data_IF_912411060031
#
_entry.id   IF_912411060031
#
_cell.length_a   1.000
_cell.length_b   1.000
_cell.length_c   1.000
_cell.angle_alpha   90.00
_cell.angle_beta   90.00
_cell.angle_gamma   90.00
#
_symmetry.space_group_name_H-M   'P 1'
#
loop_
_entity.id
_entity.type
_entity.pdbx_description
1 polymer ?
#
# COMPACT_ATOMS: atom_id res chain seq x y z
N UNK A 1 33.04 -12.72 -9.92
CA UNK A 1 31.38 -12.40 -9.41
C UNK A 1 31.66 -11.31 -9.15
N UNK A 2 31.94 -9.94 -9.09
CA UNK A 2 31.74 -8.88 -8.63
C UNK A 2 29.92 -8.31 -8.64
N UNK A 3 29.62 -8.65 -7.00
CA UNK A 3 27.97 -8.46 -7.14
C UNK A 3 28.21 -6.59 -6.95
N UNK A 4 27.63 -6.17 -8.27
CA UNK A 4 27.13 -4.58 -7.86
C UNK A 4 26.41 -4.34 -6.81
N UNK A 5 26.33 -4.01 -5.52
CA UNK A 5 26.15 -3.74 -4.31
C UNK A 5 25.31 -2.49 -5.29
N UNK A 6 23.88 -2.07 -5.53
CA UNK A 6 23.57 -1.31 -5.72
C UNK A 6 23.61 -0.58 -4.53
N UNK A 7 24.12 0.69 -4.31
CA UNK A 7 24.13 2.19 -3.18
C UNK A 7 22.84 2.22 -3.39
N UNK A 8 22.16 1.70 -2.37
CA UNK A 8 20.69 2.26 -2.40
C UNK A 8 20.78 3.51 -1.63
N UNK A 9 20.95 4.67 -2.32
CA UNK A 9 20.71 5.88 -1.14
C UNK A 9 20.02 5.31 -0.14
N UNK A 10 20.29 6.71 0.85
CA UNK A 10 19.31 7.04 2.52
C UNK A 10 18.23 7.83 1.65
N UNK A 11 18.50 8.39 0.80
CA UNK A 11 16.86 8.51 -0.28
C UNK A 11 15.81 7.79 -0.68
N UNK A 12 16.19 6.45 -1.30
CA UNK A 12 15.94 5.21 -1.63
C UNK A 12 15.20 4.43 -0.74
N UNK A 13 16.04 4.46 0.59
CA UNK A 13 15.91 3.57 0.91
C UNK A 13 14.37 4.18 2.12
N UNK A 14 14.71 5.24 2.46
CA UNK A 14 13.92 6.11 2.91
C UNK A 14 12.05 6.01 2.62
N UNK A 15 12.87 6.36 1.37
CA UNK A 15 10.99 6.34 0.02
C UNK A 15 10.74 4.76 0.52
N UNK A 16 11.31 3.49 0.40
CA UNK A 16 11.06 2.46 0.47
C UNK A 16 10.28 2.45 1.66
N UNK A 17 11.19 2.61 3.69
CA UNK A 17 10.75 2.53 4.11
C UNK A 17 9.38 3.21 4.50
N UNK A 18 9.35 4.42 3.79
CA UNK A 18 7.92 5.00 3.94
C UNK A 18 6.06 4.34 3.17
N UNK A 19 6.95 3.66 2.16
CA UNK A 19 6.04 2.94 1.14
C UNK A 19 5.51 1.87 2.00
N UNK A 20 6.35 1.10 2.63
CA UNK A 20 5.93 -0.44 3.64
C UNK A 20 5.48 0.18 4.31
N UNK A 21 5.56 1.30 5.39
CA UNK A 21 4.63 1.75 6.44
C UNK A 21 3.52 2.23 6.05
N UNK A 22 3.69 2.81 4.45
CA UNK A 22 2.11 3.37 4.36
C UNK A 22 1.19 1.97 4.07
N UNK A 23 1.55 1.13 3.18
CA UNK A 23 1.41 -0.13 2.86
C UNK A 23 0.97 -0.95 4.43
N UNK A 24 1.66 -0.82 5.45
CA UNK A 24 1.03 -1.77 6.50
C UNK A 24 0.13 -1.09 7.20
N UNK A 25 0.41 0.07 7.31
CA UNK A 25 -0.82 1.01 7.78
C UNK A 25 -2.19 0.73 6.42
N UNK A 26 -2.39 0.79 5.89
CA UNK A 26 -3.20 0.40 5.00
C UNK A 26 -4.08 -0.87 4.71
N UNK A 27 -2.93 -1.47 4.92
CA UNK A 27 -3.58 -3.19 5.75
C UNK A 27 -4.19 -3.42 6.84
N UNK A 28 -3.69 -3.28 7.62
CA UNK A 28 -3.34 -2.98 9.11
C UNK A 28 -5.27 -2.00 9.86
N UNK A 29 -5.79 -1.20 8.96
CA UNK A 29 -6.62 -0.63 8.83
C UNK A 29 -7.72 -1.15 8.49
N UNK A 30 -7.25 -1.99 6.93
CA UNK A 30 -8.49 -2.97 6.71
C UNK A 30 -8.97 -4.48 7.60
N UNK A 31 -7.90 -4.60 8.26
CA UNK A 31 -7.96 -6.04 8.80
C UNK A 31 -8.37 -5.70 10.31
N UNK A 32 -8.45 -4.22 10.62
CA UNK A 32 -9.62 -4.01 11.74
C UNK A 32 -10.60 -3.58 11.55
N UNK A 33 -11.28 -2.89 10.16
CA UNK A 33 -12.76 -2.67 9.51
C UNK A 33 -13.03 -4.43 9.29
N UNK A 34 -12.07 -5.26 9.03
CA UNK A 34 -12.38 -6.88 8.68
C UNK A 34 -13.06 -7.13 9.86
N UNK A 35 -12.17 -7.11 11.06
CA UNK A 35 -12.95 -7.95 12.68
C UNK A 35 -13.50 -6.96 13.15
N UNK A 36 -14.10 -5.88 12.69
CA UNK A 36 -14.76 -5.08 13.34
C UNK A 36 -16.24 -5.04 13.12
N UNK A 37 -16.60 -5.82 11.66
CA UNK A 37 -17.42 -6.21 10.77
C UNK A 37 -17.92 -7.32 11.20
N UNK A 38 -18.80 -7.71 11.37
CA UNK A 38 -19.27 -9.04 11.71
C UNK A 38 -19.21 -9.98 10.54
N UNK A 39 -18.56 -10.96 10.52
CA UNK A 39 -18.31 -11.57 9.09
C UNK A 39 -19.65 -12.26 8.99
N UNK A 40 -20.85 -12.12 9.65
CA UNK A 40 -22.34 -12.27 9.51
C UNK A 40 -22.71 -11.71 8.07
N UNK A 41 -22.68 -10.31 8.11
CA UNK A 41 -23.17 -9.52 7.40
C UNK A 41 -23.27 -9.04 6.46
N UNK A 42 -21.72 -9.60 5.18
CA UNK A 42 -21.70 -9.20 4.07
C UNK A 42 -21.77 -10.81 3.11
N UNK A 43 -22.17 -11.94 3.33
CA UNK A 43 -22.52 -12.69 2.77
C UNK A 43 -23.99 -12.78 2.01
N UNK A 44 -23.93 -12.41 0.89
CA UNK A 44 -25.13 -12.13 -0.01
C UNK A 44 -25.61 -13.77 -0.15
N UNK A 45 -24.95 -14.73 -0.17
CA UNK A 45 -25.55 -16.05 -0.73
C UNK A 45 -26.27 -16.71 0.59
N UNK A 46 -26.80 -16.08 1.89
CA UNK A 46 -27.28 -17.07 3.13
C UNK A 46 -28.67 -15.83 3.01
N UNK A 47 -29.91 -16.19 2.44
CA UNK A 47 -31.12 -16.06 2.61
C UNK A 47 -31.70 -16.93 3.85
N UNK A 48 -31.84 -16.19 4.79
CA UNK A 48 -32.57 -16.69 5.67
C UNK A 48 -32.38 -17.09 6.52
N UNK A 49 -31.14 -16.96 7.41
CA UNK A 49 -30.89 -17.26 8.85
C UNK A 49 -31.42 -16.66 10.15
N UNK A 50 -32.34 -17.62 10.47
CA UNK A 50 -32.92 -17.40 11.97
C UNK A 50 -31.94 -17.06 12.94
N UNK A 51 -32.21 -15.45 13.48
CA UNK A 51 -31.75 -15.05 14.31
C UNK A 51 -31.33 -15.77 15.88
N UNK A 52 -32.03 -16.82 15.81
CA UNK A 52 -32.26 -17.95 17.07
C UNK A 52 -30.99 -19.08 16.64
N UNK A 53 -30.62 -19.18 15.40
CA UNK A 53 -29.89 -20.69 15.55
C UNK A 53 -28.56 -20.13 15.82
N UNK A 54 -27.64 -19.71 16.54
CA UNK A 54 -26.97 -19.37 16.80
C UNK A 54 -25.62 -19.32 16.04
N UNK A 55 -25.95 -18.38 15.18
CA UNK A 55 -24.85 -17.77 14.36
C UNK A 55 -23.30 -18.38 14.39
N UNK A 56 -23.49 -19.52 13.72
CA UNK A 56 -22.14 -19.57 12.96
C UNK A 56 -22.49 -20.64 11.53
N UNK A 57 -22.08 -20.17 10.52
CA UNK A 57 -21.91 -20.45 8.73
C UNK A 57 -20.96 -22.29 9.41
N UNK A 58 -22.69 -22.81 9.12
CA UNK A 58 -22.13 -24.58 9.22
C UNK A 58 -21.79 -24.20 8.23
N UNK A 59 -19.64 -25.10 8.25
CA UNK A 59 -19.20 -25.14 6.86
C UNK A 59 -19.36 -26.53 6.50
N UNK A 60 -19.39 -27.22 6.98
CA UNK A 60 -19.56 -28.96 7.50
C UNK A 60 -21.07 -29.61 7.91
N UNK A 61 -21.91 -29.87 7.06
CA UNK A 61 -23.25 -30.36 7.98
C UNK A 61 -23.06 -31.18 9.23
N UNK A 62 -22.14 -31.97 9.25
CA UNK A 62 -21.52 -33.20 10.88
C UNK A 62 -20.74 -32.33 11.61
N UNK A 63 -20.09 -30.80 11.47
CA UNK A 63 -19.48 -30.36 12.39
C UNK A 63 -20.68 -28.99 12.88
N UNK A 64 -20.71 -29.23 14.63
CA UNK A 64 -21.47 -28.18 15.05
C UNK A 64 -20.78 -26.77 14.98
N UNK A 65 -21.69 -26.27 14.40
CA UNK A 65 -21.45 -24.66 14.63
C UNK A 65 -20.32 -23.99 15.34
N UNK A 66 -19.29 -23.43 15.40
CA UNK A 66 -18.32 -22.53 16.20
C UNK A 66 -19.03 -21.95 17.15
N UNK A 67 -18.94 -21.68 18.95
CA UNK A 67 -19.98 -21.01 19.49
C UNK A 67 -19.62 -19.41 19.19
N UNK A 68 -20.53 -18.77 19.03
CA UNK A 68 -20.39 -17.25 18.67
C UNK A 68 -19.80 -16.33 19.69
N UNK A 69 -19.30 -17.38 21.31
CA UNK A 69 -18.45 -16.55 21.78
C UNK A 69 -17.27 -17.00 21.43
N UNK A 70 -17.09 -17.90 20.79
CA UNK A 70 -15.37 -17.97 20.52
C UNK A 70 -15.40 -17.22 19.30
N UNK A 71 -15.95 -17.08 18.10
CA UNK A 71 -16.00 -15.72 17.17
C UNK A 71 -16.08 -14.74 17.38
N UNK A 72 -16.60 -13.97 18.53
CA UNK A 72 -16.79 -12.74 19.09
C UNK A 72 -15.26 -12.52 19.92
N UNK A 73 -14.63 -13.45 20.73
CA UNK A 73 -13.69 -13.75 21.24
C UNK A 73 -12.35 -13.40 20.04
N UNK A 74 -12.59 -14.76 19.44
CA UNK A 74 -11.42 -14.32 18.16
C UNK A 74 -11.45 -12.57 17.30
N UNK A 75 -12.40 -12.16 16.83
CA UNK A 75 -12.28 -10.98 16.50
C UNK A 75 -12.62 -10.06 17.07
N UNK A 76 -12.55 -10.03 18.62
CA UNK A 76 -11.97 -8.77 19.56
C UNK A 76 -10.37 -9.01 19.84
N UNK A 77 -9.85 -10.38 19.34
CA UNK A 77 -8.29 -10.11 19.42
C UNK A 77 -7.85 -9.55 18.26
N UNK A 78 -8.50 -10.19 16.96
CA UNK A 78 -7.63 -9.73 15.99
C UNK A 78 -7.87 -8.17 15.90
N UNK A 79 -9.14 -7.53 16.10
CA UNK A 79 -9.15 -6.16 16.39
C UNK A 79 -8.14 -5.65 17.12
N UNK A 80 -7.71 -6.03 18.23
CA UNK A 80 -6.86 -5.51 19.46
C UNK A 80 -5.15 -5.42 18.94
N UNK A 81 -5.36 -6.93 17.73
CA UNK A 81 -3.84 -6.99 17.25
C UNK A 81 -3.42 -5.97 16.10
N UNK A 82 -5.01 -5.98 15.40
CA UNK A 82 -4.98 -4.60 14.06
C UNK A 82 -4.45 -3.24 14.64
N UNK A 83 -5.27 -2.97 15.52
CA UNK A 83 -5.12 -1.59 16.60
C UNK A 83 -3.57 -1.51 17.02
N UNK A 84 -2.80 -2.53 17.96
CA UNK A 84 -1.51 -2.51 17.93
C UNK A 84 -0.64 -2.31 17.00
N UNK A 85 -0.41 -2.95 15.89
CA UNK A 85 -0.03 -2.90 14.60
C UNK A 85 -0.31 -1.34 13.90
N UNK A 86 -1.13 -0.79 13.98
CA UNK A 86 -1.44 0.62 13.44
C UNK A 86 -0.91 1.26 14.38
N UNK A 87 -0.43 1.83 15.62
CA UNK A 87 -0.35 2.22 16.55
C UNK A 87 1.56 2.19 16.19
N UNK A 88 2.20 0.94 16.06
CA UNK A 88 3.36 0.99 15.94
C UNK A 88 3.77 1.33 14.39
N UNK A 89 2.85 1.53 13.40
CA UNK A 89 3.44 1.62 12.05
C UNK A 89 2.64 3.28 12.02
N UNK A 90 2.30 3.95 12.61
CA UNK A 90 2.13 5.48 12.84
C UNK A 90 3.17 5.92 13.73
N UNK A 91 3.74 5.14 14.70
CA UNK A 91 4.92 5.69 15.51
C UNK A 91 6.46 5.61 14.55
N UNK A 92 6.27 4.47 13.65
CA UNK A 92 7.21 4.98 12.84
C UNK A 92 6.95 5.88 11.53
N UNK A 93 6.02 5.89 11.21
CA UNK A 93 5.50 7.08 10.13
C UNK A 93 6.24 8.50 10.87
N UNK A 94 5.51 8.97 11.86
CA UNK A 94 5.88 10.18 12.68
C UNK A 94 8.12 9.77 12.53
N UNK A 95 8.53 9.16 13.38
CA UNK A 95 9.53 8.75 13.20
C UNK A 95 10.49 8.93 11.48
N UNK A 96 10.15 8.68 10.68
CA UNK A 96 10.10 9.12 9.32
C UNK A 96 9.75 10.38 9.29
N UNK A 97 9.29 11.17 9.77
CA UNK A 97 8.66 12.37 9.83
C UNK A 97 9.86 13.10 9.93
N UNK A 98 10.04 12.86 11.52
CA UNK A 98 11.16 13.38 12.28
C UNK A 98 12.25 13.73 11.15
N UNK A 99 12.87 12.46 10.72
CA UNK A 99 14.22 12.12 10.31
C UNK A 99 14.21 13.02 8.97
N UNK A 100 13.06 12.77 8.00
CA UNK A 100 12.86 13.82 6.98
C UNK A 100 13.08 15.53 7.38
N UNK A 101 12.29 15.72 7.82
CA UNK A 101 12.37 17.39 9.14
C UNK A 101 14.08 17.55 9.36
N UNK A 102 14.51 16.81 9.93
CA UNK A 102 16.21 17.02 10.62
C UNK A 102 17.23 16.89 9.15
N UNK A 103 17.01 15.93 8.37
CA UNK A 103 17.54 16.37 6.84
C UNK A 103 17.59 17.19 5.85
N UNK A 104 16.23 18.10 6.22
CA UNK A 104 16.23 19.38 5.46
C UNK A 104 17.18 20.05 6.13
N UNK A 105 16.77 20.19 7.72
CA UNK A 105 17.43 20.93 8.54
C UNK A 105 19.08 21.60 8.11
N UNK A 106 19.74 20.03 8.29
CA UNK A 106 20.79 19.71 8.03
C UNK A 106 21.58 20.10 6.53
N UNK A 107 20.54 20.08 5.71
CA UNK A 107 20.91 20.48 4.20
C UNK A 107 21.96 21.62 4.00
N UNK A 108 22.90 21.49 3.36
CA UNK A 108 23.81 22.58 3.35
C UNK A 108 23.60 23.11 1.52
N UNK A 109 23.31 24.54 1.62
CA UNK A 109 23.30 25.23 0.53
C UNK A 109 23.46 24.67 -0.88
N UNK A 110 24.79 23.90 -0.60
CA UNK A 110 25.71 23.19 -1.96
C UNK A 110 25.00 21.89 -2.28
N UNK A 111 24.26 21.07 -1.13
CA UNK A 111 23.76 20.15 -1.41
C UNK A 111 22.38 20.32 -2.31
N UNK A 112 21.39 21.43 -2.01
CA UNK A 112 20.44 21.73 -2.21
C UNK A 112 20.38 22.25 -3.59
N UNK A 113 21.58 22.76 -4.21
CA UNK A 113 21.87 22.97 -5.39
C UNK A 113 21.99 21.76 -6.12
N UNK A 114 22.74 20.93 -5.87
CA UNK A 114 23.34 19.59 -6.57
C UNK A 114 22.15 19.13 -6.84
N UNK A 115 21.19 18.69 -5.37
CA UNK A 115 19.56 18.14 -5.70
C UNK A 115 18.63 18.47 -6.91
N UNK A 116 18.90 19.99 -7.21
CA UNK A 116 17.81 20.78 -7.70
C UNK A 116 18.47 20.55 -9.37
N UNK A 117 19.81 20.53 -9.58
CA UNK A 117 20.33 20.22 -10.80
C UNK A 117 20.22 18.66 -11.06
N UNK A 118 20.46 17.84 -10.19
CA UNK A 118 19.81 16.41 -10.46
C UNK A 118 18.20 15.91 -11.11
N UNK A 119 17.06 16.84 -10.34
CA UNK A 119 16.02 16.84 -11.00
C UNK A 119 15.80 17.55 -11.86
N UNK A 120 16.59 18.40 -12.32
CA UNK A 120 16.24 19.12 -13.37
C UNK A 120 16.97 18.42 -14.72
N UNK A 121 17.60 17.70 -14.28
CA UNK A 121 17.61 16.40 -15.57
C UNK A 121 17.36 15.54 -15.49
N UNK A 122 17.04 14.95 -14.46
CA UNK A 122 16.26 13.76 -14.80
C UNK A 122 14.99 14.04 -15.54
N UNK A 123 13.84 15.21 -15.12
CA UNK A 123 12.73 16.16 -15.62
C UNK A 123 13.19 16.00 -17.18
N UNK A 124 14.33 16.66 -17.72
CA UNK A 124 14.83 16.82 -18.90
C UNK A 124 14.94 15.38 -19.74
N UNK A 125 15.52 14.56 -19.41
CA UNK A 125 15.49 12.88 -19.61
C UNK A 125 14.29 12.60 -19.53
N UNK A 126 13.07 12.34 -18.68
CA UNK A 126 11.76 11.91 -18.80
C UNK A 126 10.81 12.79 -20.22
N UNK A 127 11.34 13.64 -20.26
CA UNK A 127 10.73 15.14 -21.73
C UNK A 127 10.54 14.09 -22.57
N UNK A 128 12.00 14.15 -22.79
CA UNK A 128 13.05 13.78 -24.15
C UNK A 128 12.46 12.25 -24.56
N UNK A 129 12.03 11.18 -23.31
CA UNK A 129 11.67 9.94 -23.48
C UNK A 129 9.66 10.19 -24.00
N UNK A 130 9.30 11.14 -23.36
CA UNK A 130 7.88 11.19 -23.09
C UNK A 130 7.90 11.70 -25.04
N UNK A 131 8.53 12.66 -25.24
CA UNK A 131 8.71 13.26 -26.75
C UNK A 131 8.70 12.36 -27.88
N UNK A 132 9.90 11.64 -27.79
CA UNK A 132 10.33 10.67 -27.88
C UNK A 132 9.32 9.39 -28.64
N UNK A 133 8.41 8.65 -27.44
CA UNK A 133 7.64 8.05 -27.05
C UNK A 133 5.87 8.81 -28.08
N UNK A 134 5.77 10.01 -27.82
CA UNK A 134 4.64 10.96 -28.54
C UNK A 134 5.06 10.58 -30.23
N UNK A 135 6.18 10.65 -30.86
CA UNK A 135 6.48 11.16 -31.83
C UNK A 135 6.51 9.64 -32.42
N UNK A 136 6.88 8.67 -31.72
CA UNK A 136 6.56 6.98 -32.78
C UNK A 136 5.24 6.91 -32.39
N UNK A 137 4.43 7.29 -31.81
CA UNK A 137 2.58 7.38 -31.98
C UNK A 137 2.18 8.11 -32.73
N UNK A 138 2.51 8.88 -33.09
CA UNK A 138 2.04 9.52 -33.98
C UNK A 138 2.69 9.08 -35.23
N UNK A 139 3.36 8.81 -35.97
CA UNK A 139 4.19 7.88 -36.48
C UNK A 139 3.21 6.61 -36.90
N UNK A 140 3.35 6.11 -35.91
CA UNK A 140 2.02 4.54 -36.57
C UNK A 140 0.87 5.05 -36.58
N UNK A 141 0.15 6.06 -35.26
CA UNK A 141 -0.97 6.52 -36.08
C UNK A 141 -1.41 6.83 -37.71
N UNK A 142 -0.52 8.01 -38.12
CA UNK A 142 -0.20 8.68 -39.47
C UNK A 142 0.14 6.85 -40.52
N UNK A 143 0.94 6.11 -40.10
CA UNK A 143 0.95 4.74 -40.54
C UNK A 143 -0.57 4.34 -41.21
N UNK A 144 -1.45 3.60 -39.57
CA UNK A 144 -2.59 3.21 -39.96
C UNK A 144 -3.39 4.07 -40.46
N UNK A 145 -3.75 5.13 -40.50
CA UNK A 145 -4.59 6.10 -41.39
C UNK A 145 -4.12 6.50 -43.03
N UNK A 146 -2.76 5.70 -43.04
CA UNK A 146 -2.93 5.42 -44.71
C UNK A 146 -2.86 4.43 -45.24
N UNK A 147 -3.21 3.38 -44.19
CA UNK A 147 -3.31 1.58 -44.58
C UNK A 147 -5.26 1.77 -44.78
N UNK A 148 -5.89 2.48 -44.55
CA UNK A 148 -7.02 2.44 -44.15
C UNK A 148 -8.01 2.99 -45.67
N UNK A 149 -8.29 2.74 -46.60
CA UNK A 149 -8.78 3.08 -48.03
C UNK A 149 -9.71 3.52 -48.22
#
# INVERSE_FOLDING_TARGET
MDRAEKDETPAAVWQASLNATCNRLSTQYLNLLRSASSAAALDPGLGGQDPRAGGGAMKDVNEPPPPLAADAAMSSLQAKLATQNLAVASAHLLDLIRTLRLSALLMEQTSIEAEQEDECQHARIQMSQAMEASDSLEAQIMALRNQTP
#
